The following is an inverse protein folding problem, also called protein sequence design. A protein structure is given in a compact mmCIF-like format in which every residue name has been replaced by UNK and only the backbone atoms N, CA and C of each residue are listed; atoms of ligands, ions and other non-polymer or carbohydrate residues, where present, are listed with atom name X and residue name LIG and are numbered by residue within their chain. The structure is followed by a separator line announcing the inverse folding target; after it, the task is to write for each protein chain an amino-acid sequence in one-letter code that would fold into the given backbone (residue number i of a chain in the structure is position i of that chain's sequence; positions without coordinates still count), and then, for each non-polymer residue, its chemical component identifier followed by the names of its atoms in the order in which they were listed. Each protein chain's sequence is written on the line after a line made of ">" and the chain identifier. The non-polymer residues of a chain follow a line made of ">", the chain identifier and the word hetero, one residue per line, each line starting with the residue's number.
data_IF_786464810392
#
_entry.id   IF_786464810392
#
_cell.length_a   1.000
_cell.length_b   1.000
_cell.length_c   1.000
_cell.angle_alpha   90.00
_cell.angle_beta   90.00
_cell.angle_gamma   90.00
#
_symmetry.space_group_name_H-M   'P 1'
#
loop_
_entity.id
_entity.type
_entity.pdbx_description
1 polymer ?
#
# COMPACT_ATOMS: atom_id res chain seq x y z
N UNK A 1 4.69 -14.86 6.34
CA UNK A 1 4.04 -14.26 7.17
C UNK A 1 2.86 -13.78 5.57
N UNK A 2 1.83 -14.20 5.88
CA UNK A 2 0.44 -14.53 4.59
C UNK A 2 0.05 -12.41 5.17
N UNK A 3 0.55 -12.24 4.44
CA UNK A 3 0.08 -10.17 3.83
C UNK A 3 -1.28 -10.43 3.49
N UNK A 4 -2.37 -10.65 4.22
CA UNK A 4 -3.45 -10.49 3.40
C UNK A 4 -4.12 -9.06 2.90
N UNK A 5 -4.24 -9.00 1.88
CA UNK A 5 -3.49 -7.29 1.21
C UNK A 5 -5.42 -6.90 1.37
N UNK A 6 -5.25 -5.99 2.74
CA UNK A 6 -6.40 -5.73 2.78
C UNK A 6 -6.21 -4.56 1.76
N UNK A 7 -7.66 -4.46 1.19
CA UNK A 7 -7.71 -3.88 -0.07
C UNK A 7 -8.20 -2.37 0.23
N UNK A 8 -7.38 -1.51 0.12
CA UNK A 8 -7.57 -0.20 0.56
C UNK A 8 -8.07 0.30 -1.17
N UNK A 9 -8.66 1.76 -0.99
CA UNK A 9 -9.22 2.38 -2.04
C UNK A 9 -8.90 3.72 -1.75
N UNK A 10 -8.15 4.33 -2.95
CA UNK A 10 -7.38 5.76 -2.97
C UNK A 10 -7.93 6.77 -4.50
N UNK A 11 -8.50 7.46 -3.80
CA UNK A 11 -9.06 8.39 -4.97
C UNK A 11 -8.03 9.36 -5.39
N UNK A 12 -7.44 9.37 -6.30
CA UNK A 12 -6.28 10.75 -7.42
C UNK A 12 -7.10 11.46 -8.09
N UNK A 13 -6.50 12.92 -7.91
CA UNK A 13 -6.96 13.72 -9.02
C UNK A 13 -6.14 13.76 -9.87
N UNK A 14 -6.32 14.20 -11.14
CA UNK A 14 -5.21 13.70 -12.50
C UNK A 14 -6.04 14.86 -13.18
N UNK A 15 -4.96 15.83 -13.90
CA UNK A 15 -5.59 16.75 -14.81
C UNK A 15 -6.19 15.96 -16.31
N UNK A 16 -6.81 16.19 -16.89
CA UNK A 16 -7.49 16.36 -17.82
C UNK A 16 -6.59 15.40 -19.05
N UNK A 17 -5.22 16.15 -19.31
CA UNK A 17 -4.28 16.08 -20.12
C UNK A 17 -3.93 14.15 -19.59
N UNK A 18 -3.76 14.21 -18.28
CA UNK A 18 -3.15 13.42 -17.72
C UNK A 18 -3.81 12.20 -18.07
N UNK A 19 -5.09 12.08 -17.33
CA UNK A 19 -6.04 11.22 -17.49
C UNK A 19 -6.66 10.93 -18.63
N UNK A 20 -6.32 11.49 -20.18
CA UNK A 20 -6.07 11.09 -21.22
C UNK A 20 -5.10 10.80 -21.87
N UNK A 21 -3.92 10.65 -21.51
CA UNK A 21 -3.19 9.96 -21.69
C UNK A 21 -2.65 9.07 -20.91
N UNK A 22 -3.32 8.59 -19.71
CA UNK A 22 -3.39 6.95 -19.41
C UNK A 22 -4.83 6.17 -19.64
N UNK A 23 -5.79 6.66 -19.83
CA UNK A 23 -7.02 6.40 -21.25
C UNK A 23 -6.23 5.87 -22.89
N UNK A 24 -5.46 6.45 -23.36
CA UNK A 24 -5.00 6.11 -24.47
C UNK A 24 -4.18 5.04 -24.15
N UNK A 25 -3.17 5.29 -23.58
CA UNK A 25 -2.53 3.63 -22.77
C UNK A 25 -3.02 2.63 -22.34
N UNK A 26 -3.92 3.03 -21.75
CA UNK A 26 -4.85 1.71 -21.63
C UNK A 26 -5.76 0.65 -22.33
N UNK A 27 -5.88 2.08 -23.69
CA UNK A 27 -6.77 1.51 -25.00
C UNK A 27 -5.85 0.59 -25.53
N UNK A 28 -4.75 1.00 -25.39
CA UNK A 28 -3.40 0.63 -26.48
C UNK A 28 -3.45 -1.07 -25.70
N UNK A 29 -2.92 -1.08 -24.91
CA UNK A 29 -2.42 -2.25 -24.52
C UNK A 29 -3.09 -3.31 -23.82
N UNK A 30 -4.45 -2.65 -23.75
CA UNK A 30 -5.78 -3.58 -22.90
C UNK A 30 -5.71 -3.70 -21.44
N UNK A 31 -4.88 -2.71 -20.70
CA UNK A 31 -4.25 -2.95 -19.10
C UNK A 31 -5.34 -2.29 -18.72
N UNK A 32 -5.98 -2.36 -16.98
CA UNK A 32 -6.74 -1.40 -16.43
C UNK A 32 -6.22 -0.59 -15.75
N UNK A 33 -6.61 0.54 -15.66
CA UNK A 33 -6.07 1.62 -15.04
C UNK A 33 -5.22 1.65 -13.82
N UNK A 34 -5.94 0.66 -12.63
CA UNK A 34 -5.40 0.19 -11.53
C UNK A 34 -4.37 -0.52 -11.64
N UNK A 35 -4.14 -1.45 -12.36
CA UNK A 35 -2.71 -2.15 -12.65
C UNK A 35 -1.55 -1.36 -13.24
N UNK A 36 -1.52 -0.36 -13.77
CA UNK A 36 -0.68 0.63 -14.60
C UNK A 36 -0.37 1.36 -13.34
N UNK A 37 -1.24 2.13 -12.16
CA UNK A 37 -0.86 2.84 -11.56
C UNK A 37 -0.31 1.52 -10.13
N UNK A 38 -0.57 0.64 -10.22
CA UNK A 38 -0.03 -0.67 -9.14
C UNK A 38 1.23 -0.89 -9.71
N UNK A 39 1.62 -0.90 -11.20
CA UNK A 39 3.11 -1.37 -11.61
C UNK A 39 3.67 0.29 -11.55
N UNK A 40 3.10 0.85 -11.94
CA UNK A 40 4.46 2.53 -11.43
C UNK A 40 4.57 2.90 -10.28
N UNK A 41 3.58 2.34 -9.08
CA UNK A 41 4.16 2.50 -7.79
C UNK A 41 5.05 1.51 -6.99
N UNK A 42 4.90 0.25 -7.67
CA UNK A 42 6.00 -0.33 -7.65
C UNK A 42 7.05 -0.27 -7.86
N UNK A 43 7.09 0.32 -8.86
CA UNK A 43 8.56 0.85 -9.50
C UNK A 43 9.30 2.52 -8.91
N UNK A 44 8.68 2.68 -8.02
CA UNK A 44 8.82 3.79 -7.34
C UNK A 44 10.10 3.28 -6.22
N UNK A 45 11.45 4.08 -6.40
CA UNK A 45 12.25 3.82 -5.34
C UNK A 45 11.98 4.60 -4.29
N UNK A 46 11.61 3.72 -2.99
CA UNK A 46 11.94 4.63 -2.01
C UNK A 46 12.79 4.86 -1.32
N UNK A 47 13.12 5.74 -1.64
CA UNK A 47 14.84 6.12 -0.50
C UNK A 47 14.67 6.09 1.01
N UNK A 48 14.70 5.06 1.76
CA UNK A 48 13.90 4.69 2.88
C UNK A 48 15.40 5.33 3.98
N UNK A 49 14.63 6.29 4.57
CA UNK A 49 15.27 6.29 6.36
C UNK A 49 14.04 6.33 6.50
N UNK A 50 13.66 4.94 7.86
CA UNK A 50 13.09 5.23 8.74
C UNK A 50 11.52 5.90 8.84
N UNK A 51 10.54 4.52 8.16
CA UNK A 51 9.38 4.37 8.96
C UNK A 51 9.21 3.24 9.91
N UNK A 52 8.96 3.38 11.08
CA UNK A 52 9.52 3.12 12.17
C UNK A 52 8.58 1.50 12.50
N UNK A 53 9.22 0.66 12.97
CA UNK A 53 8.22 -0.69 13.29
C UNK A 53 7.30 0.18 14.78
N UNK A 54 6.16 0.30 14.28
CA UNK A 54 5.31 0.16 15.38
C UNK A 54 5.01 -1.26 15.62
N UNK A 55 5.64 -1.88 16.80
CA UNK A 55 5.60 -3.28 17.51
C UNK A 55 3.98 -2.80 18.14
N UNK A 56 2.92 -3.58 18.35
CA UNK A 56 1.85 -3.76 19.00
C UNK A 56 2.28 -4.24 20.49
N UNK A 57 2.43 -3.61 21.43
CA UNK A 57 3.08 -4.58 22.75
C UNK A 57 2.21 -5.17 23.39
N UNK A 58 2.68 -6.33 23.07
CA UNK A 58 1.63 -7.47 23.54
C UNK A 58 2.55 -8.03 24.84
N UNK A 59 3.01 -7.58 26.13
CA UNK A 59 2.89 -8.57 26.98
C UNK A 59 1.85 -7.50 28.38
N UNK A 60 0.51 -7.70 28.24
CA UNK A 60 -0.32 -7.67 29.58
C UNK A 60 -0.58 -9.08 29.64
N UNK A 61 -0.10 -9.64 29.87
CA UNK A 61 -0.38 -11.32 30.44
C UNK A 61 1.03 -12.28 31.20
N UNK A 62 1.86 -11.39 32.49
CA UNK A 62 2.38 -12.56 33.46
C UNK A 62 3.09 -12.15 34.67
N UNK A 63 1.75 -10.95 35.11
CA UNK A 63 2.00 -10.80 36.67
C UNK A 63 0.61 -11.54 37.33
N UNK A 64 -0.13 -12.57 37.31
CA UNK A 64 -1.16 -13.18 37.81
C UNK A 64 -0.22 -14.82 38.55
N UNK A 65 0.92 -14.30 39.30
CA UNK A 65 1.21 -15.75 40.24
C UNK A 65 1.58 -15.14 41.11
N UNK A 66 0.32 -15.22 42.13
CA UNK A 66 0.85 -15.64 43.84
C UNK A 66 1.68 -15.74 44.26
N UNK A 67 2.74 -15.74 44.71
CA UNK A 67 3.44 -16.08 46.03
C UNK A 67 2.09 -15.95 47.37
N UNK A 68 2.37 -17.11 48.11
CA UNK A 68 2.02 -17.41 49.77
C UNK A 68 2.37 -16.41 50.49
#
# INVERSE_FOLDING_TARGET
>A
MNKKWAVKRLTVNLTSTEIEKLSQYCAKTGRPFNDVIRELLRSLKVESEEASEILPDSKASELARLPK
#
